data_IF_150565888973
#
_entry.id   IF_150565888973
#
_cell.length_a   1.000
_cell.length_b   1.000
_cell.length_c   1.000
_cell.angle_alpha   90.00
_cell.angle_beta   90.00
_cell.angle_gamma   90.00
#
_symmetry.space_group_name_H-M   'P 1'
#
loop_
_entity.id
_entity.type
_entity.pdbx_description
1 polymer ?
#
# COMPACT_ATOMS: atom_id res chain seq x y z
N UNK A 1 -9.06 -28.28 7.84
CA UNK A 1 -9.35 -29.32 6.82
C UNK A 1 -8.09 -29.85 6.07
N UNK A 2 -7.56 -30.93 6.51
CA UNK A 2 -6.92 -32.00 5.31
C UNK A 2 -7.72 -31.97 4.18
N UNK A 3 -6.79 -31.72 2.94
CA UNK A 3 -7.54 -31.98 1.58
C UNK A 3 -8.45 -31.13 1.18
N UNK A 4 -8.83 -30.54 2.03
CA UNK A 4 -10.07 -29.25 1.36
C UNK A 4 -9.33 -28.10 -0.03
N UNK A 5 -9.88 -28.39 -1.15
CA UNK A 5 -9.31 -27.20 -2.41
C UNK A 5 -10.47 -25.91 -1.63
N UNK A 6 -9.85 -25.13 -2.25
CA UNK A 6 -10.53 -23.32 -2.55
C UNK A 6 -10.42 -22.88 -3.74
N UNK A 7 -11.33 -22.80 -4.59
CA UNK A 7 -11.06 -21.95 -5.72
C UNK A 7 -11.81 -20.36 -5.45
N UNK A 8 -11.27 -19.13 -6.14
CA UNK A 8 -11.61 -18.15 -6.08
C UNK A 8 -11.91 -18.18 -7.54
N UNK A 9 -13.55 -17.71 -8.36
CA UNK A 9 -14.56 -17.67 -9.38
C UNK A 9 -14.53 -15.86 -9.19
N UNK A 10 -13.91 -15.51 -9.83
CA UNK A 10 -14.57 -13.93 -10.12
C UNK A 10 -14.78 -13.85 -11.57
N UNK A 11 -15.74 -13.32 -11.99
CA UNK A 11 -16.94 -12.85 -13.05
C UNK A 11 -17.32 -10.82 -13.26
N UNK A 12 -17.64 -10.60 -14.49
CA UNK A 12 -18.13 -9.73 -14.48
C UNK A 12 -19.75 -9.48 -13.57
N UNK A 13 -20.00 -8.52 -12.46
CA UNK A 13 -21.41 -8.45 -12.03
C UNK A 13 -22.77 -8.14 -12.92
N UNK A 14 -22.09 -7.47 -14.17
CA UNK A 14 -23.25 -6.82 -14.66
C UNK A 14 -23.52 -7.42 -15.77
N UNK A 15 -22.48 -8.94 -16.44
CA UNK A 15 -22.93 -9.14 -17.49
C UNK A 15 -23.31 -11.09 -17.41
N UNK A 16 -23.05 -11.61 -16.29
CA UNK A 16 -23.40 -12.90 -16.28
C UNK A 16 -24.60 -13.58 -15.64
N UNK A 17 -24.99 -14.27 -16.70
CA UNK A 17 -26.64 -14.99 -16.14
C UNK A 17 -25.72 -16.37 -15.50
N UNK A 18 -27.01 -17.03 -14.58
CA UNK A 18 -26.85 -17.69 -13.60
C UNK A 18 -26.33 -19.56 -14.19
N UNK A 19 -27.05 -19.46 -15.96
CA UNK A 19 -26.36 -20.48 -16.85
C UNK A 19 -24.90 -20.76 -17.09
N UNK A 20 -24.59 -19.11 -16.90
CA UNK A 20 -22.80 -19.09 -16.76
C UNK A 20 -22.42 -19.23 -15.69
N UNK A 21 -22.66 -18.72 -14.82
CA UNK A 21 -22.29 -19.11 -13.38
C UNK A 21 -22.20 -20.54 -12.88
N UNK A 22 -23.58 -21.40 -13.31
CA UNK A 22 -23.55 -22.88 -13.44
C UNK A 22 -22.52 -23.52 -14.23
N UNK A 23 -22.08 -22.66 -15.44
CA UNK A 23 -20.94 -23.48 -15.78
C UNK A 23 -19.82 -23.47 -15.78
N UNK A 24 -19.44 -22.10 -15.12
CA UNK A 24 -18.09 -21.86 -14.54
C UNK A 24 -17.65 -22.21 -13.01
N UNK A 25 -18.53 -22.72 -12.13
CA UNK A 25 -18.66 -23.01 -10.82
C UNK A 25 -18.13 -24.80 -11.34
N UNK A 26 -19.06 -25.16 -12.54
CA UNK A 26 -19.10 -27.14 -13.11
C UNK A 26 -17.46 -27.35 -13.51
N UNK A 27 -17.02 -26.24 -14.32
CA UNK A 27 -15.39 -26.20 -14.70
C UNK A 27 -14.76 -26.44 -13.83
N UNK A 28 -14.78 -25.61 -13.01
CA UNK A 28 -13.34 -25.28 -11.46
C UNK A 28 -13.81 -26.56 -10.46
N UNK A 29 -14.39 -26.89 -10.19
CA UNK A 29 -15.39 -28.09 -9.73
C UNK A 29 -14.32 -29.34 -9.81
N UNK A 30 -14.24 -29.14 -11.09
CA UNK A 30 -13.79 -30.24 -11.80
C UNK A 30 -12.00 -30.36 -12.06
N UNK A 31 -11.44 -29.44 -12.17
CA UNK A 31 -10.28 -28.89 -12.44
C UNK A 31 -9.21 -29.50 -11.41
N UNK A 32 -7.61 -30.32 -12.25
CA UNK A 32 -7.29 -30.82 -11.89
C UNK A 32 -6.54 -30.00 -10.42
N UNK A 33 -6.49 -28.57 -10.84
CA UNK A 33 -5.36 -27.80 -10.02
C UNK A 33 -6.27 -26.18 -9.26
N UNK A 34 -6.50 -26.59 -8.44
CA UNK A 34 -6.96 -25.26 -7.80
C UNK A 34 -6.65 -23.59 -7.70
N UNK A 35 -7.06 -23.17 -8.23
CA UNK A 35 -6.48 -22.02 -8.44
C UNK A 35 -7.70 -20.55 -8.48
N UNK A 36 -7.36 -19.23 -8.23
CA UNK A 36 -8.25 -18.18 -8.43
C UNK A 36 -8.12 -17.89 -10.09
N UNK A 37 -9.57 -17.57 -10.48
CA UNK A 37 -9.54 -17.25 -12.00
C UNK A 37 -10.43 -15.78 -12.26
N UNK A 38 -10.40 -15.46 -13.40
CA UNK A 38 -11.41 -14.62 -13.72
C UNK A 38 -11.91 -14.81 -14.86
N UNK A 39 -13.66 -14.79 -14.96
CA UNK A 39 -14.43 -15.27 -16.47
C UNK A 39 -14.64 -13.65 -16.79
N UNK A 40 -13.88 -13.50 -17.86
CA UNK A 40 -13.92 -12.14 -18.44
C UNK A 40 -14.58 -12.51 -20.17
N UNK A 41 -15.66 -12.00 -20.64
CA UNK A 41 -15.61 -11.99 -22.67
C UNK A 41 -15.29 -13.21 -22.54
N UNK A 42 -16.15 -14.22 -22.38
CA UNK A 42 -16.25 -15.84 -22.11
C UNK A 42 -15.32 -16.39 -22.05
N UNK A 43 -13.91 -15.57 -21.74
CA UNK A 43 -12.22 -16.53 -21.61
C UNK A 43 -12.46 -16.46 -20.14
N UNK A 44 -11.57 -18.01 -19.53
CA UNK A 44 -10.67 -18.05 -18.30
C UNK A 44 -9.46 -17.91 -18.44
N UNK A 45 -9.24 -16.42 -17.18
CA UNK A 45 -8.18 -15.87 -17.33
C UNK A 45 -7.25 -16.65 -15.64
N UNK A 46 -6.29 -16.36 -15.73
CA UNK A 46 -5.57 -16.90 -14.66
C UNK A 46 -4.35 -15.88 -14.29
N UNK A 47 -4.16 -15.50 -12.88
CA UNK A 47 -2.77 -14.69 -12.65
C UNK A 47 -1.69 -15.45 -13.10
N UNK A 48 -0.90 -14.79 -13.53
CA UNK A 48 0.72 -15.52 -13.31
C UNK A 48 1.68 -14.67 -13.03
N UNK A 49 3.20 -14.81 -12.54
CA UNK A 49 3.84 -14.14 -12.47
C UNK A 49 4.55 -14.52 -13.74
N UNK A 50 5.39 -13.16 -14.61
CA UNK A 50 6.72 -13.20 -15.28
C UNK A 50 7.90 -12.30 -14.73
N UNK A 51 9.14 -12.80 -15.34
CA UNK A 51 9.91 -11.53 -14.94
C UNK A 51 9.89 -10.50 -15.99
N UNK A 52 9.87 -9.26 -15.23
CA UNK A 52 9.90 -7.97 -15.82
C UNK A 52 11.47 -7.48 -16.47
N UNK A 53 11.52 -7.49 -17.70
CA UNK A 53 12.92 -6.53 -18.13
C UNK A 53 12.63 -5.01 -17.50
N UNK A 54 13.29 -4.75 -16.73
CA UNK A 54 13.49 -3.21 -16.67
C UNK A 54 14.41 -2.58 -17.72
N UNK A 55 13.60 -2.08 -18.64
CA UNK A 55 13.96 -0.79 -19.42
C UNK A 55 14.24 0.43 -18.06
N UNK A 56 15.80 1.50 -18.53
CA UNK A 56 15.54 2.21 -17.89
C UNK A 56 15.17 3.27 -18.48
N UNK A 57 14.01 3.51 -17.56
CA UNK A 57 13.12 4.82 -17.92
C UNK A 57 14.05 6.29 -18.01
N UNK A 58 13.87 7.02 -19.11
CA UNK A 58 14.37 8.27 -19.28
C UNK A 58 14.29 9.37 -18.62
N UNK A 59 13.24 9.32 -18.21
CA UNK A 59 12.86 10.22 -16.96
C UNK A 59 12.57 10.17 -15.37
N UNK A 60 13.65 10.50 -15.07
CA UNK A 60 13.57 10.61 -13.37
C UNK A 60 12.29 11.65 -12.56
N UNK A 61 11.88 10.71 -11.86
CA UNK A 61 10.30 11.44 -11.39
C UNK A 61 10.80 11.81 -10.13
N UNK A 62 11.89 11.70 -9.45
CA UNK A 62 12.40 12.08 -8.24
C UNK A 62 13.26 13.78 -8.83
N UNK A 63 13.02 14.47 -8.01
CA UNK A 63 13.55 15.98 -8.12
C UNK A 63 14.75 16.44 -6.81
N UNK A 64 15.90 16.86 -7.32
CA UNK A 64 16.77 17.45 -6.15
C UNK A 64 15.96 18.92 -5.80
N UNK A 65 15.94 18.31 -4.30
CA UNK A 65 15.43 19.41 -3.10
C UNK A 65 13.60 19.02 -3.45
N UNK A 66 13.29 17.99 -3.96
CA UNK A 66 11.78 17.36 -4.14
C UNK A 66 10.79 17.65 -2.70
N UNK A 67 9.68 17.44 -3.17
CA UNK A 67 9.09 18.01 -1.63
C UNK A 67 7.73 16.53 -1.58
N UNK A 68 8.40 15.72 -0.71
CA UNK A 68 7.56 13.91 -0.46
C UNK A 68 7.58 13.99 0.70
N UNK A 69 6.03 13.41 0.87
CA UNK A 69 4.76 13.08 1.49
C UNK A 69 5.54 11.45 1.73
N UNK A 70 5.96 11.07 3.14
CA UNK A 70 6.10 9.64 3.53
C UNK A 70 4.73 9.35 4.56
N UNK A 71 3.93 8.34 4.93
CA UNK A 71 3.23 7.95 5.73
C UNK A 71 3.96 6.65 6.38
N UNK A 72 4.32 6.61 7.17
CA UNK A 72 5.24 5.73 8.13
C UNK A 72 6.54 6.16 8.08
N UNK A 73 6.84 7.33 7.37
CA UNK A 73 8.02 7.82 7.05
C UNK A 73 9.41 7.89 8.57
N UNK A 74 8.80 7.74 9.76
CA UNK A 74 9.68 7.55 10.23
C UNK A 74 9.82 5.74 11.20
N UNK A 75 9.16 5.28 10.72
CA UNK A 75 9.08 3.88 10.78
C UNK A 75 10.50 2.60 9.91
N UNK A 76 10.52 1.67 9.94
CA UNK A 76 11.01 0.75 9.68
C UNK A 76 11.80 1.27 8.18
N UNK A 77 10.93 0.71 7.14
CA UNK A 77 10.61 0.86 5.68
C UNK A 77 10.93 2.30 5.44
N UNK A 78 10.08 3.39 5.77
CA UNK A 78 10.06 4.93 5.65
C UNK A 78 11.09 5.17 5.74
N UNK A 79 11.98 5.00 6.82
CA UNK A 79 13.32 5.66 7.00
C UNK A 79 14.19 5.29 5.78
N UNK A 80 14.46 3.88 5.76
CA UNK A 80 15.54 3.75 4.64
C UNK A 80 15.25 4.91 3.22
N UNK A 81 13.86 5.05 2.86
CA UNK A 81 13.52 5.72 1.55
C UNK A 81 13.66 7.19 2.13
N UNK A 82 13.42 7.67 3.07
CA UNK A 82 13.56 9.03 3.73
C UNK A 82 15.16 9.22 3.90
N UNK A 83 16.04 8.36 4.12
CA UNK A 83 17.51 8.41 4.08
C UNK A 83 17.84 8.49 2.27
N UNK A 84 17.23 7.90 1.77
CA UNK A 84 18.10 7.62 0.74
C UNK A 84 17.74 8.80 -0.22
N UNK A 85 16.25 9.31 0.11
CA UNK A 85 15.50 10.96 -0.62
C UNK A 85 16.56 11.98 -0.10
N UNK A 86 17.00 11.80 1.48
CA UNK A 86 18.00 13.18 2.21
C UNK A 86 19.13 12.74 1.50
N UNK A 87 19.76 11.95 1.10
CA UNK A 87 21.40 11.83 0.96
C UNK A 87 21.70 11.91 -0.78
N UNK A 88 20.74 11.62 -1.28
CA UNK A 88 20.57 12.05 -3.01
C UNK A 88 20.43 12.75 -3.19
N UNK A 89 18.82 13.44 -2.97
CA UNK A 89 18.25 14.43 -3.26
C UNK A 89 18.14 15.72 -3.19
N UNK A 90 18.84 15.14 -1.17
CA UNK A 90 18.68 16.55 -0.75
C UNK A 90 17.06 16.96 -0.38
N UNK A 91 15.93 16.39 -0.27
CA UNK A 91 14.87 16.48 -0.38
C UNK A 91 14.11 17.46 1.07
N UNK A 92 13.20 17.66 0.67
CA UNK A 92 12.18 18.28 1.80
C UNK A 92 10.71 17.29 2.05
N UNK A 93 10.95 16.46 3.39
CA UNK A 93 10.27 15.35 3.64
C UNK A 93 8.82 15.55 4.72
N UNK A 94 7.88 15.59 4.27
CA UNK A 94 6.75 15.27 5.56
C UNK A 94 6.88 13.73 6.13
N UNK A 95 7.33 13.83 6.74
CA UNK A 95 7.15 12.41 7.87
C UNK A 95 5.71 12.27 8.71
N UNK A 96 5.15 11.44 7.73
CA UNK A 96 3.82 11.42 8.97
C UNK A 96 3.83 10.16 9.45
N UNK A 97 3.27 9.92 10.87
CA UNK A 97 3.62 8.55 11.71
C UNK A 97 2.56 9.02 12.55
N UNK A 98 1.72 7.82 13.26
CA UNK A 98 0.75 8.01 14.17
C UNK A 98 1.60 8.03 15.70
N UNK A 99 2.26 7.85 16.13
CA UNK A 99 3.24 7.97 17.40
C UNK A 99 4.00 9.61 17.55
N UNK A 100 3.69 10.02 18.47
CA UNK A 100 4.24 11.38 18.48
C UNK A 100 6.04 11.58 18.34
N UNK A 101 6.58 12.60 18.26
CA UNK A 101 7.83 12.66 17.50
C UNK A 101 8.97 12.39 18.70
N UNK A 102 8.58 11.88 19.65
CA UNK A 102 9.43 11.68 21.41
C UNK A 102 10.11 10.11 20.68
N UNK A 103 11.38 10.00 20.41
CA UNK A 103 12.32 9.00 21.05
C UNK A 103 12.79 8.71 19.02
N UNK A 104 12.12 10.14 18.42
CA UNK A 104 12.85 10.06 17.35
C UNK A 104 13.51 10.95 16.62
N UNK A 105 13.92 11.99 17.77
CA UNK A 105 14.67 13.03 17.38
C UNK A 105 15.91 12.88 16.52
N UNK A 106 16.64 12.26 17.06
CA UNK A 106 18.24 11.60 16.60
C UNK A 106 17.95 10.98 15.18
N UNK A 107 16.88 10.24 14.71
CA UNK A 107 16.62 9.85 13.31
C UNK A 107 16.10 11.11 12.35
N UNK A 108 15.57 12.13 13.42
CA UNK A 108 15.23 13.11 11.89
C UNK A 108 16.47 14.02 11.93
N UNK A 109 17.11 14.65 13.00
CA UNK A 109 18.81 14.91 13.10
C UNK A 109 19.59 14.38 12.35
N UNK A 110 19.57 12.81 11.97
CA UNK A 110 20.13 12.06 11.25
C UNK A 110 20.09 12.34 9.45
N UNK A 111 18.84 12.64 8.93
CA UNK A 111 18.11 12.95 7.98
C UNK A 111 18.29 14.48 7.88
N UNK A 112 18.36 15.31 8.78
CA UNK A 112 19.06 17.02 8.55
C UNK A 112 20.38 17.01 8.15
N UNK A 113 21.04 16.39 8.70
CA UNK A 113 22.57 16.14 8.61
C UNK A 113 22.96 15.53 7.55
N UNK A 114 22.23 14.33 6.70
CA UNK A 114 22.28 14.30 5.35
C UNK A 114 21.83 15.12 4.24
N UNK A 115 20.86 16.01 4.57
CA UNK A 115 21.06 17.68 3.96
C UNK A 115 19.49 17.63 3.91
N UNK A 116 18.48 16.76 4.33
CA UNK A 116 17.13 16.61 4.06
C UNK A 116 16.59 18.55 4.54
N UNK A 117 15.98 18.64 4.70
CA UNK A 117 14.58 20.04 5.42
C UNK A 117 13.64 18.73 5.70
N UNK A 118 13.63 18.09 7.21
CA UNK A 118 12.81 17.60 7.75
C UNK A 118 11.31 18.07 8.39
N UNK A 119 9.94 18.00 8.13
CA UNK A 119 8.82 18.48 8.72
C UNK A 119 8.51 16.85 9.58
N UNK A 120 8.08 16.94 10.89
CA UNK A 120 7.58 15.77 11.19
C UNK A 120 6.40 15.98 11.64
N UNK A 121 4.78 15.53 11.34
CA UNK A 121 4.16 15.17 11.95
C UNK A 121 2.86 14.33 12.56
N UNK A 122 2.71 14.53 13.89
CA UNK A 122 2.11 13.14 14.23
C UNK A 122 0.41 13.24 13.83
N UNK A 123 -0.05 12.12 13.01
CA UNK A 123 -0.79 11.78 12.42
C UNK A 123 -1.49 10.07 11.92
N UNK A 124 -2.72 9.99 12.28
CA UNK A 124 -2.95 8.75 12.63
C UNK A 124 -3.51 8.54 10.40
N UNK A 125 -3.31 7.91 9.71
CA UNK A 125 -3.16 7.91 8.11
C UNK A 125 -4.38 7.17 8.40
N UNK A 126 -5.23 6.75 9.15
CA UNK A 126 -6.87 5.89 9.18
C UNK A 126 -8.02 7.08 9.01
N UNK A 127 -7.39 8.68 9.70
CA UNK A 127 -8.01 9.69 10.26
C UNK A 127 -7.71 10.27 9.01
N UNK A 128 -8.75 10.91 7.92
CA UNK A 128 -8.88 11.72 6.74
C UNK A 128 -8.54 13.15 6.92
N UNK A 129 -9.50 13.57 8.35
CA UNK A 129 -8.83 14.92 8.70
C UNK A 129 -7.33 15.66 9.34
N UNK A 130 -7.29 14.22 9.77
CA UNK A 130 -5.42 14.52 10.01
C UNK A 130 -4.59 14.23 9.06
N UNK A 131 -5.26 13.70 8.06
CA UNK A 131 -4.37 13.52 6.91
C UNK A 131 -4.33 14.88 5.87
N UNK A 132 -5.71 15.29 6.08
CA UNK A 132 -5.60 16.85 5.36
C UNK A 132 -5.08 17.49 5.97
N UNK A 133 -4.98 17.52 6.91
CA UNK A 133 -4.16 18.42 7.97
C UNK A 133 -2.46 18.42 7.57
N UNK A 134 -2.18 17.04 7.71
CA UNK A 134 -0.85 17.11 7.56
C UNK A 134 -0.29 17.74 5.93
N UNK A 135 -1.18 17.21 5.29
CA UNK A 135 -1.02 17.61 3.80
C UNK A 135 -1.12 19.00 3.48
N UNK A 136 -1.89 19.98 4.38
CA UNK A 136 -2.27 21.32 4.18
C UNK A 136 -0.93 21.99 5.01
N UNK A 137 -0.22 21.24 6.51
CA UNK A 137 0.83 21.52 7.19
C UNK A 137 1.78 21.96 6.19
N UNK A 138 2.33 20.71 5.34
CA UNK A 138 3.82 20.34 4.99
C UNK A 138 3.47 20.94 3.35
N UNK A 139 2.38 21.88 2.90
CA UNK A 139 2.07 22.62 1.73
C UNK A 139 2.45 23.99 2.71
N UNK A 140 1.74 24.46 3.40
CA UNK A 140 2.13 25.55 3.88
C UNK A 140 3.94 25.75 4.34
N UNK A 141 4.35 24.66 4.80
CA UNK A 141 5.76 24.54 4.69
C UNK A 141 6.55 24.51 3.65
N UNK A 142 6.73 23.94 2.84
CA UNK A 142 7.26 23.41 1.38
C UNK A 142 6.64 23.96 -0.11
N UNK A 143 5.41 24.61 0.58
CA UNK A 143 4.56 24.97 -1.04
C UNK A 143 3.82 24.12 -1.85
N UNK A 144 4.66 23.04 -1.80
CA UNK A 144 3.92 22.07 -2.55
C UNK A 144 4.27 20.54 -2.14
N UNK A 145 3.47 19.48 -3.16
CA UNK A 145 4.22 18.04 -3.11
C UNK A 145 4.56 17.47 -4.08
N UNK A 146 5.65 16.98 -3.94
CA UNK A 146 5.94 16.86 -5.49
C UNK A 146 5.88 14.83 -5.76
N UNK A 147 5.55 14.11 -5.26
CA UNK A 147 5.42 12.54 -4.40
C UNK A 147 5.07 12.09 -3.35
N UNK A 148 4.32 10.94 -3.53
CA UNK A 148 4.40 10.48 -1.96
C UNK A 148 4.45 9.18 -1.93
N UNK A 149 5.01 8.64 -0.46
CA UNK A 149 4.91 7.02 -0.69
C UNK A 149 4.61 6.96 0.62
N UNK A 150 3.89 5.98 0.24
CA UNK A 150 2.47 5.28 1.56
C UNK A 150 2.98 4.08 2.00
N UNK A 151 3.90 4.53 3.05
CA UNK A 151 4.70 2.93 3.89
C UNK A 151 4.14 3.04 5.33
N UNK A 152 3.33 3.41 5.40
CA UNK A 152 2.10 3.19 6.80
C UNK A 152 1.84 1.55 6.78
N UNK A 153 1.54 1.19 7.83
CA UNK A 153 1.62 0.01 8.27
C UNK A 153 2.12 -1.08 8.89
N UNK A 154 1.63 -1.79 9.77
CA UNK A 154 1.61 -3.03 10.54
C UNK A 154 1.95 -4.19 10.24
N UNK A 155 2.48 -5.49 10.84
CA UNK A 155 3.14 -6.64 10.60
C UNK A 155 1.51 -7.20 11.49
N UNK A 156 1.12 -8.05 10.69
CA UNK A 156 -0.24 -9.29 11.70
C UNK A 156 0.34 -10.06 12.25
N UNK A 157 -0.27 -10.36 13.13
CA UNK A 157 0.78 -11.79 14.05
C UNK A 157 -0.54 -12.29 14.27
N UNK A 158 -0.37 -14.28 14.78
CA UNK A 158 -1.33 -14.75 14.87
C UNK A 158 -2.68 -15.53 13.73
N UNK A 159 -2.89 -16.07 13.98
CA UNK A 159 -3.48 -17.45 13.18
C UNK A 159 -5.06 -16.98 13.13
N UNK A 160 -5.62 -16.71 12.06
CA UNK A 160 -7.10 -16.36 11.52
C UNK A 160 -7.56 -17.77 11.88
N UNK A 161 -7.69 -18.26 12.46
CA UNK A 161 -8.71 -19.65 13.03
C UNK A 161 -8.92 -18.61 14.35
N UNK A 162 -8.36 -18.33 15.39
CA UNK A 162 -7.91 -18.07 16.59
C UNK A 162 -7.90 -16.14 16.73
N UNK A 163 -7.75 -14.98 15.92
CA UNK A 163 -7.99 -13.73 15.56
C UNK A 163 -8.82 -13.24 15.82
N UNK A 164 -9.05 -12.68 16.90
CA UNK A 164 -10.22 -11.31 16.87
C UNK A 164 -10.72 -10.32 15.90
N UNK A 165 -11.73 -9.88 15.57
CA UNK A 165 -11.88 -9.25 14.38
C UNK A 165 -11.43 -8.07 14.13
N UNK A 166 -11.31 -7.45 15.72
CA UNK A 166 -10.68 -5.94 15.66
C UNK A 166 -9.03 -6.24 15.96
N UNK A 167 -7.87 -6.83 16.36
CA UNK A 167 -6.80 -7.35 15.33
C UNK A 167 -6.52 -7.80 14.30
N UNK A 168 -7.37 -8.28 13.37
CA UNK A 168 -7.92 -8.70 11.67
C UNK A 168 -7.85 -6.88 11.25
N UNK A 169 -8.76 -6.35 11.52
CA UNK A 169 -8.89 -4.70 11.25
C UNK A 169 -7.54 -4.22 11.47
N UNK A 170 -7.39 -4.23 12.70
CA UNK A 170 -5.73 -3.05 12.97
C UNK A 170 -4.99 -3.21 11.89
N UNK A 171 -4.43 -4.24 11.42
CA UNK A 171 -3.44 -4.68 10.48
C UNK A 171 -4.06 -4.16 8.97
N UNK A 172 -5.16 -4.36 8.49
CA UNK A 172 -5.52 -3.78 7.34
C UNK A 172 -5.73 -2.34 7.67
N UNK A 173 -6.53 -1.57 8.21
CA UNK A 173 -6.73 -0.62 8.06
C UNK A 173 -5.48 0.51 7.81
N UNK A 174 -4.71 0.41 8.71
CA UNK A 174 -3.61 1.62 7.33
C UNK A 174 -3.43 1.38 6.40
N UNK A 175 -3.58 0.12 4.88
CA UNK A 175 -3.41 -0.33 3.93
C UNK A 175 -4.78 0.22 3.12
N UNK A 176 -5.56 -0.24 3.91
CA UNK A 176 -6.77 0.08 3.23
C UNK A 176 -8.17 1.55 3.53
N UNK A 177 -7.89 1.88 4.52
CA UNK A 177 -8.74 3.01 5.02
C UNK A 177 -7.63 3.97 5.06
N UNK A 178 -6.01 3.58 5.22
CA UNK A 178 -4.89 5.13 5.52
C UNK A 178 -5.00 5.42 4.29
N UNK A 179 -5.45 4.65 3.20
CA UNK A 179 -5.11 4.92 1.67
C UNK A 179 -6.33 5.77 0.65
N UNK A 180 -7.19 5.41 1.44
CA UNK A 180 -8.71 6.20 1.15
C UNK A 180 -8.70 7.50 1.71
N UNK A 181 -8.06 7.26 2.98
CA UNK A 181 -8.17 9.26 3.65
C UNK A 181 -6.83 9.37 3.12
N UNK A 182 -5.39 8.70 2.64
CA UNK A 182 -4.61 9.92 1.90
C UNK A 182 -4.88 10.28 0.73
N UNK A 183 -6.05 9.56 0.11
CA UNK A 183 -6.08 9.82 -1.58
C UNK A 183 -7.52 11.23 -1.30
N UNK A 184 -8.51 10.62 -0.81
CA UNK A 184 -8.92 11.84 -0.02
C UNK A 184 -8.29 13.47 0.33
N UNK A 185 -7.69 13.10 1.19
CA UNK A 185 -6.17 14.85 1.90
C UNK A 185 -5.83 14.89 0.22
N UNK A 186 -5.02 13.92 -0.65
CA UNK A 186 -4.81 14.57 -1.63
C UNK A 186 -5.30 15.20 -3.03
N UNK A 187 -6.36 15.32 -2.65
CA UNK A 187 -7.76 15.67 -3.62
C UNK A 187 -7.33 17.15 -4.48
N UNK A 188 -7.19 17.14 -5.58
CA UNK A 188 -6.46 17.62 -6.15
C UNK A 188 -5.59 18.65 -5.86
N UNK A 189 -4.28 17.80 -5.19
CA UNK A 189 -2.73 17.80 -5.41
C UNK A 189 -2.64 17.60 -7.16
N UNK A 190 -1.05 18.17 -7.40
CA UNK A 190 -0.61 17.48 -8.71
C UNK A 190 0.97 17.23 -8.59
N UNK A 191 0.85 15.74 -7.98
CA UNK A 191 2.11 14.96 -7.63
C UNK A 191 2.10 14.20 -9.17
N UNK A 192 3.42 14.04 -9.24
CA UNK A 192 4.54 13.17 -10.05
C UNK A 192 4.36 11.90 -10.14
N UNK A 193 4.27 10.99 -9.05
CA UNK A 193 4.08 10.01 -7.88
C UNK A 193 3.08 9.29 -6.49
N UNK A 194 2.12 8.87 -6.76
CA UNK A 194 2.19 7.87 -5.25
C UNK A 194 2.68 6.77 -5.19
N UNK A 195 3.49 6.22 -4.28
CA UNK A 195 4.35 4.60 -4.38
C UNK A 195 3.50 4.04 -2.58
N UNK A 196 3.01 2.79 -3.25
CA UNK A 196 2.19 2.04 -2.61
C UNK A 196 2.81 0.77 -1.95
N UNK A 197 3.43 1.01 -0.88
CA UNK A 197 4.33 -0.17 -0.40
C UNK A 197 3.20 -1.73 0.27
N UNK A 198 2.91 -2.09 -0.90
CA UNK A 198 2.16 -3.36 -0.56
C UNK A 198 3.49 -4.21 -0.60
N UNK A 199 3.05 -5.93 -0.45
CA UNK A 199 4.30 -7.09 -0.39
C UNK A 199 3.90 -8.30 -1.57
N UNK A 200 5.11 -9.40 -1.03
CA UNK A 200 4.72 -11.00 -1.82
C UNK A 200 3.83 -11.10 -1.11
N UNK A 201 3.37 -11.08 0.44
CA UNK A 201 2.27 -11.92 0.51
C UNK A 201 1.00 -11.21 -0.25
N UNK A 202 0.50 -10.32 -0.71
CA UNK A 202 -0.47 -10.44 -1.39
C UNK A 202 -0.53 -11.09 -2.66
N UNK A 203 0.55 -11.79 -3.20
CA UNK A 203 0.62 -13.02 -4.74
C UNK A 203 0.76 -14.55 -3.27
N UNK A 204 1.18 -14.61 -2.42
CA UNK A 204 1.66 -15.86 -1.97
C UNK A 204 0.91 -16.52 -0.80
N UNK A 205 0.16 -15.57 0.03
CA UNK A 205 -0.17 -15.39 0.81
C UNK A 205 0.69 -14.86 2.38
N UNK A 206 -0.06 -15.18 3.48
CA UNK A 206 0.82 -14.81 4.92
C UNK A 206 0.61 -16.17 5.72
N UNK A 207 0.66 -17.02 5.28
CA UNK A 207 0.55 -18.45 6.15
C UNK A 207 -0.27 -18.75 7.38
N UNK A 208 -0.96 -17.90 7.09
CA UNK A 208 -2.28 -18.51 8.17
C UNK A 208 -3.05 -17.21 8.90
N UNK A 209 -2.40 -15.60 8.76
CA UNK A 209 -2.73 -14.95 9.06
C UNK A 209 -3.67 -14.11 8.52
N UNK A 210 -3.83 -14.38 7.06
CA UNK A 210 -4.91 -13.63 6.07
C UNK A 210 -4.97 -12.07 5.83
N UNK A 211 -4.86 -11.49 7.67
CA UNK A 211 -5.21 -10.47 7.42
C UNK A 211 -3.75 -9.05 6.89
N UNK A 212 -2.50 -9.21 7.21
CA UNK A 212 -1.39 -8.65 5.80
C UNK A 212 -1.41 -8.65 4.60
N UNK A 213 -1.80 -10.44 3.70
CA UNK A 213 -1.64 -10.64 2.94
C UNK A 213 -3.05 -9.88 2.05
N UNK A 214 -4.42 -9.62 3.05
CA UNK A 214 -5.37 -9.19 1.87
C UNK A 214 -5.42 -7.75 1.89
N UNK A 215 -4.30 -6.89 3.22
CA UNK A 215 -4.73 -5.50 3.07
C UNK A 215 -3.17 -5.09 1.94
N UNK A 216 -2.58 -6.20 1.68
CA UNK A 216 -1.34 -5.74 0.91
C UNK A 216 -1.88 -6.20 -0.60
N UNK A 217 -2.52 -7.16 -0.87
CA UNK A 217 -3.49 -7.19 -2.08
C UNK A 217 -4.37 -5.92 -2.28
N UNK A 218 -4.60 -5.54 -1.11
CA UNK A 218 -5.76 -3.81 -1.87
C UNK A 218 -4.98 -3.25 -2.49
N UNK A 219 -3.34 -2.82 -1.47
CA UNK A 219 -2.79 -1.46 -2.04
C UNK A 219 -2.34 -2.14 -3.64
N UNK A 220 -2.05 -3.55 -3.94
CA UNK A 220 -1.38 -3.82 -5.12
C UNK A 220 -2.23 -3.75 -6.16
N UNK A 221 -3.93 -3.84 -5.73
CA UNK A 221 -4.95 -3.95 -6.41
C UNK A 221 -5.45 -2.14 -6.95
N UNK A 222 -4.96 -1.31 -5.65
CA UNK A 222 -5.77 0.20 -6.15
C UNK A 222 -4.27 0.49 -6.23
N UNK A 223 -2.76 0.35 -6.06
CA UNK A 223 -1.83 1.57 -7.65
C UNK A 223 -1.43 0.62 -8.37
N UNK A 224 -2.38 -0.21 -9.24
CA UNK A 224 -2.21 -0.61 -10.23
C UNK A 224 -3.17 0.34 -11.58
#
# INVERSE_FOLDING_TARGET
>A
MPGSKVNVICADLKETSAAEWAEAMWKELHAEKAESVLYEDGLRKVSRISPIQTESSKKDVLKEGGVYLITGGAGGLGMIFSRWLADAYKAKLILVNRSSIEGKKEKLEQLQNAGAEVMYYSADVCHAEEMKQAVQAGKARFGHIDGVIHAAGIEGGGSILEKEIEEYLKTLEPKVQGTLALEEALQGEHLDFICYFSSSSAIIGDFGNCDYAVGNRFLMSYGA
#
